data_IF_622544488437
#
_entry.id   IF_622544488437
#
_cell.length_a   1.000
_cell.length_b   1.000
_cell.length_c   1.000
_cell.angle_alpha   90.00
_cell.angle_beta   90.00
_cell.angle_gamma   90.00
#
_symmetry.space_group_name_H-M   'P 1'
#
loop_
_entity.id
_entity.type
_entity.pdbx_description
1 polymer ?
#
# COMPACT_ATOMS: atom_id res chain seq x y z
N UNK A 1 -4.39 -11.02 -20.30
CA UNK A 1 -4.17 -11.74 -19.02
C UNK A 1 -5.93 -12.17 -19.10
N UNK A 2 -5.71 -13.30 -19.15
CA UNK A 2 -7.25 -14.10 -19.12
C UNK A 2 -7.22 -15.03 -17.48
N UNK A 3 -7.82 -14.52 -16.51
CA UNK A 3 -7.89 -14.91 -15.37
C UNK A 3 -9.19 -15.59 -15.28
N UNK A 4 -8.72 -16.90 -15.50
CA UNK A 4 -9.97 -17.96 -15.08
C UNK A 4 -9.53 -17.81 -13.56
N UNK A 5 -10.32 -17.54 -12.74
CA UNK A 5 -10.12 -17.29 -11.62
C UNK A 5 -11.41 -17.02 -10.68
N UNK A 6 -11.87 -18.63 -10.36
CA UNK A 6 -13.34 -18.93 -9.77
C UNK A 6 -12.66 -18.56 -7.85
N UNK A 7 -13.40 -17.63 -7.50
CA UNK A 7 -12.80 -17.31 -5.85
C UNK A 7 -13.88 -18.08 -5.30
N UNK A 8 -13.55 -18.55 -4.32
CA UNK A 8 -13.69 -19.07 -2.91
C UNK A 8 -14.20 -18.08 -1.83
N UNK A 9 -15.53 -17.89 -1.66
CA UNK A 9 -15.67 -16.84 -0.92
C UNK A 9 -17.28 -16.90 0.40
N UNK A 10 -16.52 -17.57 1.43
CA UNK A 10 -17.25 -18.56 2.54
C UNK A 10 -17.78 -19.96 1.94
N UNK A 11 -18.59 -20.25 1.65
CA UNK A 11 -19.79 -20.96 0.90
C UNK A 11 -19.98 -20.95 -0.42
N UNK A 12 -19.77 -19.92 -0.86
CA UNK A 12 -19.82 -19.48 -2.52
C UNK A 12 -18.78 -19.12 -3.51
N UNK A 13 -19.33 -20.05 -4.30
CA UNK A 13 -18.14 -20.12 -5.63
C UNK A 13 -17.87 -18.66 -6.50
N UNK A 14 -17.25 -17.52 -6.49
CA UNK A 14 -17.55 -16.90 -7.58
C UNK A 14 -17.03 -17.08 -8.76
N UNK A 15 -18.00 -17.02 -10.28
CA UNK A 15 -17.64 -17.19 -11.46
C UNK A 15 -16.02 -16.18 -12.11
N UNK A 16 -15.79 -16.27 -12.98
CA UNK A 16 -15.13 -14.83 -13.64
C UNK A 16 -15.90 -13.72 -13.59
N UNK A 17 -17.20 -13.71 -14.19
CA UNK A 17 -18.13 -12.42 -14.17
C UNK A 17 -18.19 -11.72 -13.04
N UNK A 18 -18.67 -12.39 -11.87
CA UNK A 18 -18.99 -11.84 -10.47
C UNK A 18 -17.48 -11.73 -9.90
N UNK A 19 -15.81 -12.10 -10.37
CA UNK A 19 -14.92 -11.78 -10.16
C UNK A 19 -14.44 -10.56 -10.38
N UNK A 20 -14.78 -10.36 -11.76
CA UNK A 20 -14.77 -9.14 -12.42
C UNK A 20 -15.84 -8.12 -12.20
N UNK A 21 -16.79 -8.09 -12.19
CA UNK A 21 -17.54 -7.00 -11.49
C UNK A 21 -17.06 -7.07 -10.03
N UNK A 22 -16.77 -7.83 -9.24
CA UNK A 22 -16.01 -7.43 -8.30
C UNK A 22 -14.92 -6.33 -7.66
N UNK A 23 -14.40 -7.22 -8.58
CA UNK A 23 -12.98 -6.33 -8.60
C UNK A 23 -13.14 -5.07 -9.00
N UNK A 24 -13.79 -4.87 -10.14
CA UNK A 24 -14.13 -3.56 -11.14
C UNK A 24 -15.04 -2.61 -9.81
N UNK A 25 -15.76 -2.84 -9.09
CA UNK A 25 -16.44 -1.94 -8.00
C UNK A 25 -15.22 -1.82 -6.84
N UNK A 26 -14.17 -2.81 -6.33
CA UNK A 26 -13.05 -2.45 -5.69
C UNK A 26 -12.28 -1.30 -6.35
N UNK A 27 -11.85 -1.75 -7.22
CA UNK A 27 -11.17 -0.72 -8.10
C UNK A 27 -11.46 0.54 -8.62
N UNK A 28 -12.67 0.67 -8.91
CA UNK A 28 -13.32 1.70 -9.85
C UNK A 28 -13.34 3.20 -9.24
N UNK A 29 -13.15 3.42 -8.09
CA UNK A 29 -12.71 4.80 -7.65
C UNK A 29 -11.01 5.24 -8.12
N UNK A 30 -10.02 4.29 -8.63
CA UNK A 30 -8.57 4.48 -8.66
C UNK A 30 -9.12 4.79 -10.52
N UNK A 31 -9.84 3.96 -11.17
CA UNK A 31 -10.03 3.77 -12.73
C UNK A 31 -10.91 5.40 -13.07
N UNK A 32 -11.98 5.35 -11.72
CA UNK A 32 -12.83 6.99 -12.38
C UNK A 32 -11.71 8.30 -11.71
N UNK A 33 -10.95 8.38 -10.81
CA UNK A 33 -9.76 9.24 -10.53
C UNK A 33 -8.90 9.46 -11.31
N UNK A 34 -8.37 8.33 -12.03
CA UNK A 34 -7.46 8.23 -13.34
C UNK A 34 -8.05 8.87 -14.22
N UNK A 35 -9.51 9.11 -14.64
CA UNK A 35 -10.52 9.58 -15.81
C UNK A 35 -10.13 11.08 -15.48
N UNK A 36 -10.70 11.54 -15.06
CA UNK A 36 -10.81 13.02 -13.97
C UNK A 36 -9.46 13.47 -14.11
N UNK A 37 -8.19 12.74 -13.80
CA UNK A 37 -7.10 13.75 -13.71
C UNK A 37 -6.44 13.30 -15.27
N UNK A 38 -6.74 12.91 -16.20
CA UNK A 38 -6.34 12.78 -17.85
C UNK A 38 -7.80 13.21 -18.84
N UNK A 39 -8.43 13.83 -18.04
CA UNK A 39 -9.45 14.40 -19.13
C UNK A 39 -9.27 16.01 -19.15
N UNK A 40 -9.85 16.55 -20.13
CA UNK A 40 -10.00 18.51 -20.32
C UNK A 40 -11.15 18.25 -20.65
N UNK A 41 -12.04 19.14 -20.32
CA UNK A 41 -13.21 19.71 -20.32
C UNK A 41 -13.21 21.19 -20.43
N UNK A 42 -13.34 21.41 -21.96
CA UNK A 42 -13.83 23.11 -21.73
C UNK A 42 -15.23 23.72 -21.42
N UNK A 43 -16.15 23.17 -21.11
CA UNK A 43 -17.55 23.07 -20.55
C UNK A 43 -17.16 23.98 -19.42
N UNK A 44 -16.55 22.78 -18.48
CA UNK A 44 -15.83 23.37 -16.96
C UNK A 44 -14.49 23.93 -16.62
N UNK A 45 -14.24 24.05 -18.37
CA UNK A 45 -12.68 25.07 -17.70
C UNK A 45 -11.70 23.83 -17.17
N UNK A 46 -11.92 22.57 -17.37
CA UNK A 46 -10.67 21.50 -16.49
C UNK A 46 -9.77 21.46 -17.78
N UNK A 47 -8.37 21.33 -17.09
CA UNK A 47 -7.62 20.71 -17.38
C UNK A 47 -6.85 19.59 -16.50
N UNK A 48 -6.97 18.30 -16.38
CA UNK A 48 -6.91 17.74 -15.47
C UNK A 48 -5.06 17.25 -15.44
N UNK A 49 -4.51 16.90 -16.84
CA UNK A 49 -2.93 16.70 -17.38
C UNK A 49 -1.95 17.85 -16.23
N UNK A 50 -2.81 19.10 -17.00
CA UNK A 50 -1.71 20.58 -16.37
C UNK A 50 -2.28 20.60 -14.97
N UNK A 51 -3.44 20.29 -14.37
CA UNK A 51 -3.27 20.07 -12.81
C UNK A 51 -2.57 19.20 -12.41
N UNK A 52 -2.37 17.97 -12.33
CA UNK A 52 -1.92 17.21 -11.99
C UNK A 52 0.05 17.53 -11.72
N UNK A 53 0.53 17.81 -13.11
CA UNK A 53 1.77 18.35 -13.61
C UNK A 53 2.37 19.79 -12.47
N UNK A 54 1.34 20.08 -12.10
CA UNK A 54 1.56 22.00 -11.32
C UNK A 54 1.34 21.67 -10.38
N UNK A 55 0.25 20.77 -9.68
CA UNK A 55 -0.63 21.04 -8.30
C UNK A 55 -0.42 19.62 -7.49
N UNK A 56 0.22 18.74 -8.26
CA UNK A 56 -0.04 17.50 -7.37
C UNK A 56 0.76 16.60 -6.68
N UNK A 57 1.00 16.81 -5.08
CA UNK A 57 2.04 16.14 -5.05
C UNK A 57 2.24 15.07 -4.61
N UNK A 58 3.06 14.15 -5.02
CA UNK A 58 2.77 12.42 -5.19
C UNK A 58 3.98 12.01 -4.63
N UNK A 59 4.16 10.85 -4.12
CA UNK A 59 5.09 10.40 -3.36
C UNK A 59 5.50 9.40 -3.90
N UNK A 60 6.69 8.52 -4.58
CA UNK A 60 7.19 7.31 -4.75
C UNK A 60 6.23 6.06 -4.00
N UNK A 61 5.42 4.93 -4.66
CA UNK A 61 4.38 4.97 -4.18
C UNK A 61 4.50 3.58 -3.21
N UNK A 62 6.06 2.70 -3.63
CA UNK A 62 6.63 1.62 -2.65
C UNK A 62 7.28 1.77 -1.76
N UNK A 63 8.12 2.71 -1.81
CA UNK A 63 8.95 3.20 -0.84
C UNK A 63 7.96 3.94 0.32
N UNK A 64 7.26 5.15 -0.15
CA UNK A 64 6.13 6.09 0.30
C UNK A 64 5.14 4.75 1.45
N UNK A 65 5.27 3.45 1.21
CA UNK A 65 3.41 3.02 1.34
C UNK A 65 3.72 1.46 1.71
N UNK A 66 4.27 1.13 0.66
CA UNK A 66 4.11 -0.82 0.64
C UNK A 66 5.92 -1.12 0.84
N UNK A 67 6.29 -0.23 2.12
CA UNK A 67 7.98 -0.26 2.22
C UNK A 67 8.78 -1.97 2.69
N UNK A 68 7.68 -2.18 3.80
CA UNK A 68 7.80 -3.55 4.25
C UNK A 68 7.45 -4.94 3.58
N UNK A 69 6.36 -4.98 2.53
CA UNK A 69 6.14 -5.90 1.64
C UNK A 69 7.29 -5.60 0.86
N UNK A 70 7.83 -4.40 0.29
CA UNK A 70 9.00 -4.70 -0.50
C UNK A 70 10.14 -5.40 -0.09
N UNK A 71 10.23 -5.28 1.31
CA UNK A 71 11.60 -5.80 2.11
C UNK A 71 11.41 -7.47 2.28
N UNK A 72 9.96 -7.48 2.69
CA UNK A 72 9.80 -9.27 3.06
C UNK A 72 9.43 -9.72 1.35
N UNK A 73 9.58 -9.46 0.26
CA UNK A 73 8.94 -10.11 -1.10
C UNK A 73 7.46 -10.32 -1.31
N UNK A 74 6.70 -9.45 -0.37
CA UNK A 74 5.32 -9.52 -0.39
C UNK A 74 5.16 -10.85 0.96
N UNK A 75 5.84 -11.25 1.09
CA UNK A 75 5.51 -12.66 2.00
C UNK A 75 5.08 -11.93 3.58
N UNK A 76 3.66 -12.25 4.08
CA UNK A 76 3.00 -11.49 5.01
C UNK A 76 3.56 -12.57 6.05
N UNK A 77 3.58 -13.62 6.40
CA UNK A 77 4.24 -14.68 7.85
C UNK A 77 5.99 -13.97 7.66
N UNK A 78 6.28 -13.85 6.53
CA UNK A 78 8.22 -13.22 6.98
C UNK A 78 7.69 -12.20 7.43
N UNK A 79 7.25 -10.71 7.03
CA UNK A 79 6.68 -9.58 7.88
C UNK A 79 6.13 -10.09 9.37
N UNK A 80 5.94 -10.90 9.29
CA UNK A 80 4.93 -11.20 10.71
C UNK A 80 5.49 -11.80 11.52
N UNK A 81 6.67 -12.25 11.26
CA UNK A 81 7.73 -13.73 11.81
C UNK A 81 9.15 -12.31 12.48
N UNK A 82 9.18 -11.60 11.40
CA UNK A 82 10.24 -10.54 11.91
C UNK A 82 9.81 -9.50 12.98
N UNK A 83 8.54 -8.80 12.19
CA UNK A 83 8.17 -7.63 13.37
C UNK A 83 7.91 -8.42 14.87
N UNK A 84 8.08 -9.94 15.16
CA UNK A 84 7.33 -10.53 16.19
C UNK A 84 8.72 -10.65 16.96
N UNK A 85 10.05 -10.33 16.53
CA UNK A 85 11.06 -10.70 16.99
C UNK A 85 11.16 -10.39 18.60
N UNK A 86 12.13 -10.36 19.51
CA UNK A 86 12.32 -9.60 20.67
C UNK A 86 13.72 -9.23 19.79
N UNK A 87 13.73 -8.09 20.93
CA UNK A 87 15.21 -6.70 20.35
C UNK A 87 16.23 -8.08 21.32
N UNK A 88 17.77 -7.72 20.96
CA UNK A 88 18.48 -8.11 21.71
C UNK A 88 18.59 -7.46 22.78
N UNK A 89 19.10 -8.32 23.93
CA UNK A 89 19.15 -8.36 25.08
C UNK A 89 20.54 -7.21 24.99
N UNK A 90 20.66 -6.12 26.16
CA UNK A 90 22.18 -5.81 26.22
C UNK A 90 23.02 -6.43 26.45
N UNK A 91 23.89 -5.85 25.37
CA UNK A 91 25.42 -7.13 25.56
C UNK A 91 25.16 -8.83 24.72
N UNK A 92 24.02 -8.73 24.24
CA UNK A 92 23.81 -9.91 23.39
C UNK A 92 24.20 -9.29 21.94
N UNK A 93 24.56 -10.08 20.94
CA UNK A 93 24.68 -9.63 19.55
C UNK A 93 24.01 -9.77 18.66
N UNK A 94 23.59 -9.43 17.50
CA UNK A 94 22.58 -9.29 16.64
C UNK A 94 21.99 -10.49 16.11
N UNK A 95 21.05 -11.39 15.75
CA UNK A 95 20.92 -12.39 14.83
C UNK A 95 20.95 -11.55 13.75
N UNK A 96 20.96 -12.52 12.59
CA UNK A 96 20.71 -12.46 10.94
C UNK A 96 19.29 -11.78 10.74
N UNK A 97 18.17 -12.34 11.86
CA UNK A 97 16.72 -11.83 11.03
C UNK A 97 16.45 -10.76 12.16
N UNK A 98 16.92 -10.35 13.14
CA UNK A 98 17.03 -9.30 14.11
C UNK A 98 17.62 -8.48 13.20
N UNK A 99 18.96 -8.37 12.67
CA UNK A 99 19.24 -7.39 11.63
C UNK A 99 18.43 -7.07 10.94
N UNK A 100 17.86 -7.88 9.83
CA UNK A 100 16.74 -7.75 8.46
C UNK A 100 15.39 -7.00 9.53
N UNK A 101 14.98 -7.25 10.84
CA UNK A 101 13.69 -6.73 10.88
C UNK A 101 14.45 -5.28 12.16
N UNK A 102 15.52 -5.08 12.03
CA UNK A 102 16.06 -3.57 12.51
C UNK A 102 16.03 -3.13 10.86
N UNK A 103 16.41 -3.48 9.98
CA UNK A 103 16.77 -2.83 8.95
C UNK A 103 15.34 -2.55 8.11
N UNK A 104 14.27 -3.35 8.26
CA UNK A 104 12.49 -3.11 8.22
C UNK A 104 12.07 -1.79 9.13
N UNK A 105 12.65 -1.74 9.99
CA UNK A 105 11.77 -0.70 11.22
C UNK A 105 12.11 0.41 10.72
N UNK A 106 13.63 0.42 10.97
CA UNK A 106 14.87 1.63 10.49
C UNK A 106 14.09 2.45 8.77
N UNK A 107 13.86 1.46 8.55
CA UNK A 107 13.94 1.78 6.65
C UNK A 107 12.30 2.46 6.87
N UNK A 108 11.29 1.80 7.23
CA UNK A 108 10.06 2.10 7.30
C UNK A 108 10.07 3.71 8.26
N UNK A 109 10.58 4.04 9.13
CA UNK A 109 10.88 5.20 9.57
C UNK A 109 11.12 5.91 9.18
N UNK A 110 12.47 5.69 7.98
CA UNK A 110 12.77 7.07 7.72
C UNK A 110 12.42 7.21 6.41
N UNK A 111 12.02 6.38 5.40
CA UNK A 111 11.49 6.29 4.43
C UNK A 111 10.29 6.36 3.95
N UNK A 112 9.07 5.26 4.82
CA UNK A 112 7.72 5.15 4.58
C UNK A 112 7.05 6.61 5.06
N UNK A 113 5.93 6.83 4.08
CA UNK A 113 5.22 8.32 4.77
C UNK A 113 3.63 7.56 4.98
N UNK A 114 3.36 6.13 4.63
CA UNK A 114 2.17 5.30 4.78
C UNK A 114 2.73 4.28 5.12
N UNK A 115 1.67 3.55 6.28
CA UNK A 115 1.80 1.94 6.46
C UNK A 115 0.82 1.23 6.24
N UNK A 116 0.95 0.69 4.79
CA UNK A 116 -0.47 -0.16 3.91
C UNK A 116 -0.53 -1.75 5.03
N UNK A 117 -1.59 -1.32 5.24
CA UNK A 117 -1.99 -3.31 6.01
C UNK A 117 -2.78 -3.45 5.31
N UNK A 118 -2.80 -4.01 4.63
CA UNK A 118 -4.05 -4.71 3.12
C UNK A 118 -4.28 -5.89 3.98
N UNK A 119 -6.19 -5.23 4.03
CA UNK A 119 -7.37 -6.32 4.12
C UNK A 119 -7.78 -6.54 3.02
N UNK A 120 -8.71 -7.73 3.09
CA UNK A 120 -9.83 -7.60 1.95
C UNK A 120 -9.69 -8.32 0.69
N UNK A 121 -9.90 -7.96 -0.66
CA UNK A 121 -9.75 -8.53 -1.88
C UNK A 121 -8.27 -8.85 -1.89
N UNK A 122 -7.05 -8.13 -1.89
CA UNK A 122 -5.65 -8.83 -1.58
C UNK A 122 -5.53 -9.98 -0.94
N UNK A 123 -6.24 -10.57 -0.21
CA UNK A 123 -5.75 -11.81 0.73
C UNK A 123 -5.85 -13.28 -0.22
N UNK A 124 -6.89 -12.57 -1.21
CA UNK A 124 -7.08 -13.67 -2.02
C UNK A 124 -6.19 -13.74 -3.67
N UNK A 125 -5.07 -12.78 -3.43
CA UNK A 125 -4.12 -12.95 -4.14
C UNK A 125 -2.97 -13.89 -3.76
N UNK A 126 -2.74 -12.69 -2.84
CA UNK A 126 -1.52 -13.44 -1.45
C UNK A 126 -2.24 -13.84 -0.35
N UNK A 127 -2.51 -14.83 0.12
CA UNK A 127 -2.81 -15.78 1.43
C UNK A 127 -2.51 -15.29 2.74
N UNK A 128 -1.22 -14.49 2.69
CA UNK A 128 -1.61 -14.21 4.26
C UNK A 128 -0.38 -12.39 3.81
N UNK A 129 -0.96 -11.51 4.23
CA UNK A 129 -0.44 -10.19 5.00
C UNK A 129 -0.36 -9.90 6.20
N UNK A 130 1.00 -8.60 6.49
CA UNK A 130 1.07 -8.93 7.86
C UNK A 130 -0.02 -8.40 8.51
N UNK A 131 -1.13 -7.60 7.77
CA UNK A 131 -2.15 -6.54 8.30
C UNK A 131 -3.21 -7.41 8.42
N UNK A 132 -3.70 -8.92 8.10
CA UNK A 132 -4.11 -9.89 8.19
C UNK A 132 -3.94 -10.63 9.60
N UNK A 133 -2.37 -11.06 9.68
CA UNK A 133 -2.01 -11.98 11.01
C UNK A 133 -1.84 -10.94 11.84
N UNK A 134 -1.60 -9.92 12.13
CA UNK A 134 -2.11 -9.24 13.21
C UNK A 134 -3.63 -9.06 13.64
N UNK A 135 -4.34 -9.03 12.75
CA UNK A 135 -5.82 -9.12 13.08
C UNK A 135 -6.25 -10.36 13.55
N UNK A 136 -5.78 -10.92 13.19
CA UNK A 136 -5.59 -12.88 13.85
C UNK A 136 -5.11 -13.28 14.88
N UNK A 137 -4.12 -12.32 15.40
CA UNK A 137 -3.31 -12.39 16.63
C UNK A 137 -3.15 -10.93 17.44
N UNK A 138 -5.08 -10.58 18.20
CA UNK A 138 -4.90 -9.33 18.84
C UNK A 138 -3.53 -9.11 19.71
N UNK A 139 -3.09 -7.70 19.58
CA UNK A 139 -1.79 -7.64 20.96
C UNK A 139 -0.64 -7.93 19.97
N UNK A 140 0.07 -8.96 18.91
CA UNK A 140 1.00 -9.08 18.50
C UNK A 140 1.80 -7.99 17.69
N UNK A 141 1.05 -6.48 17.66
CA UNK A 141 1.68 -5.09 16.97
C UNK A 141 2.45 -5.02 18.11
N UNK A 142 2.17 -4.98 19.16
CA UNK A 142 1.96 -3.75 20.31
C UNK A 142 3.12 -5.06 21.79
N UNK A 143 3.81 -5.69 21.46
CA UNK A 143 4.14 -6.54 22.45
C UNK A 143 5.42 -5.84 22.74
N UNK A 144 5.63 -5.56 23.91
CA UNK A 144 6.75 -4.50 24.57
C UNK A 144 8.05 -5.55 24.30
N UNK A 145 9.52 -4.99 23.59
CA UNK A 145 10.63 -5.33 23.57
C UNK A 145 10.41 -5.96 22.20
N UNK A 146 9.44 -5.91 21.48
CA UNK A 146 9.26 -6.79 20.13
C UNK A 146 9.42 -5.74 19.09
N UNK A 147 9.95 -6.04 17.51
CA UNK A 147 10.08 -4.72 16.56
C UNK A 147 9.22 -4.06 16.67
N UNK A 148 7.95 -4.93 16.51
CA UNK A 148 6.08 -4.25 16.23
C UNK A 148 6.34 -3.19 16.86
N UNK A 149 6.43 -3.79 18.31
CA UNK A 149 6.30 -2.57 19.40
C UNK A 149 6.86 -1.10 19.30
N UNK A 150 8.61 -1.60 18.38
CA UNK A 150 8.78 -0.47 18.85
C UNK A 150 8.12 0.29 17.44
N UNK A 151 8.10 -0.39 16.39
CA UNK A 151 7.56 0.84 14.67
C UNK A 151 6.15 1.45 15.48
N UNK A 152 5.40 0.75 16.14
CA UNK A 152 4.23 1.53 16.64
C UNK A 152 4.84 2.91 17.69
N UNK A 153 5.69 2.13 18.64
CA UNK A 153 6.24 3.38 18.96
C UNK A 153 6.52 4.46 18.52
N UNK A 154 7.63 4.47 17.41
CA UNK A 154 8.86 5.25 17.05
C UNK A 154 7.37 6.29 15.69
N UNK A 155 6.12 5.65 15.12
CA UNK A 155 5.48 5.97 14.19
C UNK A 155 4.43 7.36 15.56
N UNK A 156 4.13 6.78 16.67
CA UNK A 156 3.59 7.99 17.38
C UNK A 156 4.59 9.13 17.65
N UNK A 157 5.85 8.59 18.42
CA UNK A 157 6.50 9.71 19.24
C UNK A 157 7.35 10.35 17.95
N UNK A 158 8.10 9.71 16.69
CA UNK A 158 9.12 10.36 16.10
C UNK A 158 8.55 10.91 14.91
N UNK A 159 9.32 12.02 14.32
CA UNK A 159 8.63 12.27 13.03
C UNK A 159 10.39 12.40 12.27
N UNK A 160 10.28 12.10 10.90
CA UNK A 160 11.40 12.10 9.93
C UNK A 160 11.54 13.40 9.69
N UNK A 161 12.91 13.61 9.87
CA UNK A 161 13.64 14.94 9.31
C UNK A 161 13.70 15.80 8.02
N UNK A 162 12.89 14.85 6.92
CA UNK A 162 12.83 15.09 5.40
C UNK A 162 11.48 14.36 5.08
N UNK A 163 10.64 15.45 4.37
CA UNK A 163 9.80 15.24 3.57
C UNK A 163 10.04 14.50 2.84
N UNK A 164 9.51 13.48 1.86
CA UNK A 164 10.09 13.15 0.59
C UNK A 164 10.28 13.98 -1.18
N UNK A 165 10.77 14.11 -1.52
CA UNK A 165 10.32 14.39 -2.79
C UNK A 165 9.47 14.26 -3.80
N UNK A 166 8.38 15.49 -3.97
CA UNK A 166 7.46 15.72 -5.05
C UNK A 166 8.10 14.35 -6.51
N UNK A 167 7.70 13.08 -7.02
CA UNK A 167 7.39 13.32 -8.23
C UNK A 167 7.31 14.06 -9.27
N UNK A 168 8.10 13.68 -10.29
CA UNK A 168 7.90 15.14 -11.66
C UNK A 168 7.03 14.43 -12.39
N UNK A 169 5.38 14.71 -12.39
CA UNK A 169 4.54 14.79 -13.35
C UNK A 169 4.99 15.41 -14.17
N UNK A 170 4.76 15.09 -15.63
CA UNK A 170 4.71 15.83 -17.02
C UNK A 170 3.41 15.60 -17.69
N UNK A 171 2.78 17.03 -18.10
CA UNK A 171 1.85 16.87 -18.69
C UNK A 171 1.74 16.10 -20.13
N UNK A 172 0.83 15.01 -19.85
CA UNK A 172 0.18 13.63 -20.55
C UNK A 172 -0.86 14.34 -21.87
N UNK A 173 -0.95 13.94 -22.71
CA UNK A 173 -1.88 13.71 -24.10
C UNK A 173 -3.10 13.45 -23.12
N UNK A 174 -4.43 14.27 -22.99
CA UNK A 174 -5.48 13.53 -22.25
C UNK A 174 -6.15 12.42 -23.02
N UNK A 175 -6.83 11.58 -22.27
CA UNK A 175 -7.31 10.84 -22.24
C UNK A 175 -8.73 10.46 -22.77
N UNK A 176 -9.23 11.82 -22.83
CA UNK A 176 -10.52 12.13 -23.35
C UNK A 176 -10.59 13.81 -23.13
N UNK A 177 -11.33 14.64 -23.86
CA UNK A 177 -11.93 15.75 -23.94
C UNK A 177 -13.46 15.86 -24.05
N UNK A 178 -13.81 16.96 -23.38
CA UNK A 178 -15.82 16.99 -23.14
C UNK A 178 -16.03 16.45 -21.62
N UNK A 179 -17.19 16.60 -21.19
CA UNK A 179 -17.56 16.00 -20.14
C UNK A 179 -16.89 14.41 -19.63
N UNK A 180 -16.90 13.90 -18.61
CA UNK A 180 -16.51 12.57 -18.16
C UNK A 180 -17.75 11.92 -18.41
N UNK A 181 -18.94 12.34 -17.96
CA UNK A 181 -20.21 11.38 -18.08
C UNK A 181 -20.89 11.01 -19.50
N UNK A 182 -20.08 12.01 -20.42
CA UNK A 182 -21.21 12.58 -21.48
C UNK A 182 -20.47 11.24 -22.53
N UNK A 183 -21.01 10.06 -23.84
CA UNK A 183 -20.71 9.64 -24.86
C UNK A 183 -19.59 10.22 -25.16
N UNK A 184 -18.56 10.53 -25.37
CA UNK A 184 -17.46 11.04 -26.96
C UNK A 184 -17.67 11.04 -28.28
#
# INVERSE_FOLDING_TARGET
MHIDSTIVDGDKVLNSDDVSRLLTDYIIQGQVLTMVMGLIDEEDGWNGPQYVADHVYGIEFMEGSQLINEFTNWDGQKAFDLMSLPLPKPGEPESAQQKEAREIVEGCLQRSFGFKLAHGLILRVFKSTLGSLWRANPGSDDVPGTYAHWLRHATIYWNQDHIPPTLNFKVIPAFKNGPLLRAS
#
